data_IF_607101784434
#
_entry.id   IF_607101784434
#
_cell.length_a   1.000
_cell.length_b   1.000
_cell.length_c   1.000
_cell.angle_alpha   90.00
_cell.angle_beta   90.00
_cell.angle_gamma   90.00
#
_symmetry.space_group_name_H-M   'P 1'
#
loop_
_entity.id
_entity.type
_entity.pdbx_description
1 polymer ?
#
# COMPACT_ATOMS: atom_id res chain seq x y z
N UNK A 1 35.85 -18.95 -32.59
CA UNK A 1 34.30 -19.01 -32.66
C UNK A 1 33.46 -20.02 -31.48
N UNK A 2 33.40 -19.27 -30.63
CA UNK A 2 32.21 -19.51 -28.96
C UNK A 2 30.83 -19.19 -29.73
N UNK A 3 29.81 -20.62 -29.46
CA UNK A 3 28.63 -20.16 -29.88
C UNK A 3 28.08 -20.18 -28.49
N UNK A 4 27.39 -19.24 -27.90
CA UNK A 4 26.54 -18.71 -26.89
C UNK A 4 25.04 -19.21 -26.74
N UNK A 5 24.63 -20.27 -26.38
CA UNK A 5 23.44 -20.26 -26.54
C UNK A 5 22.56 -20.32 -25.11
N UNK A 6 21.62 -19.19 -25.56
CA UNK A 6 21.07 -18.98 -24.37
C UNK A 6 19.66 -19.71 -23.84
N UNK A 7 19.65 -20.21 -22.87
CA UNK A 7 18.71 -21.03 -22.67
C UNK A 7 17.04 -19.83 -21.71
N UNK A 8 16.02 -19.90 -22.64
CA UNK A 8 14.74 -19.24 -21.88
C UNK A 8 14.07 -20.26 -21.03
N UNK A 9 14.11 -19.49 -20.16
CA UNK A 9 13.41 -20.10 -18.48
C UNK A 9 12.13 -18.93 -18.71
N UNK A 10 10.91 -19.93 -19.01
CA UNK A 10 9.84 -18.86 -19.11
C UNK A 10 9.43 -18.22 -17.36
N UNK A 11 9.58 -17.07 -17.23
CA UNK A 11 9.09 -16.67 -15.83
C UNK A 11 7.99 -15.90 -15.60
N UNK A 12 7.08 -16.42 -15.35
CA UNK A 12 5.83 -15.87 -14.96
C UNK A 12 5.42 -13.99 -14.88
N UNK A 13 4.88 -13.59 -15.51
CA UNK A 13 5.04 -11.42 -14.50
C UNK A 13 4.58 -11.94 -13.40
N UNK A 14 5.16 -10.83 -12.83
CA UNK A 14 4.11 -11.21 -11.13
C UNK A 14 2.78 -10.09 -11.50
N UNK A 15 1.64 -10.35 -10.72
CA UNK A 15 0.96 -9.19 -11.48
C UNK A 15 1.38 -7.53 -10.94
N UNK A 16 1.43 -7.01 -12.09
CA UNK A 16 1.71 -5.13 -12.15
C UNK A 16 0.47 -4.45 -11.26
N UNK A 17 1.66 -4.28 -9.98
CA UNK A 17 0.70 -2.97 -9.62
C UNK A 17 1.52 -2.07 -10.23
N UNK A 18 0.96 -0.96 -10.95
CA UNK A 18 1.60 -0.37 -11.97
C UNK A 18 1.87 1.03 -10.89
N UNK A 19 3.32 0.93 -11.01
CA UNK A 19 4.07 2.31 -10.19
C UNK A 19 3.77 3.30 -10.88
N UNK A 20 2.78 3.64 -11.62
CA UNK A 20 1.95 4.55 -12.38
C UNK A 20 1.04 5.09 -11.32
N UNK A 21 0.70 4.83 -10.32
CA UNK A 21 -0.20 5.43 -9.29
C UNK A 21 0.71 5.91 -8.59
N UNK A 22 1.73 5.33 -7.92
CA UNK A 22 2.68 6.25 -7.10
C UNK A 22 3.51 7.65 -7.65
N UNK A 23 3.39 7.71 -9.05
CA UNK A 23 3.95 8.73 -9.84
C UNK A 23 2.94 10.20 -9.50
N UNK A 24 1.77 9.39 -9.57
CA UNK A 24 0.96 10.75 -9.65
C UNK A 24 0.55 11.23 -8.39
N UNK A 25 1.10 10.84 -7.43
CA UNK A 25 0.45 10.89 -6.02
C UNK A 25 2.16 11.88 -5.60
N UNK A 26 3.35 11.32 -6.55
CA UNK A 26 4.72 12.23 -5.83
C UNK A 26 4.45 13.57 -6.80
N UNK A 27 4.08 13.54 -7.73
CA UNK A 27 3.84 15.07 -8.91
C UNK A 27 3.95 16.16 -7.77
N UNK A 28 5.08 17.11 -7.74
CA UNK A 28 5.04 18.07 -6.74
C UNK A 28 3.67 19.00 -7.71
N UNK A 29 2.68 19.48 -7.17
CA UNK A 29 2.35 20.84 -7.56
C UNK A 29 3.36 22.00 -7.43
N UNK A 30 4.20 21.89 -8.68
CA UNK A 30 4.98 23.09 -8.30
C UNK A 30 4.32 23.95 -8.26
N UNK A 31 4.42 24.75 -7.33
CA UNK A 31 4.42 26.26 -7.43
C UNK A 31 5.47 27.01 -8.00
N UNK A 32 5.04 28.13 -8.75
CA UNK A 32 6.17 28.59 -9.36
C UNK A 32 6.86 29.38 -8.35
N UNK A 33 7.78 28.95 -8.02
CA UNK A 33 8.24 29.91 -6.65
C UNK A 33 9.34 30.27 -7.61
N UNK A 34 10.05 31.74 -6.96
CA UNK A 34 10.87 32.57 -7.18
C UNK A 34 11.61 31.98 -7.17
N UNK A 35 13.33 32.04 -7.79
CA UNK A 35 14.48 31.72 -7.60
C UNK A 35 14.96 32.61 -5.99
N UNK A 36 15.37 31.60 -5.44
CA UNK A 36 16.49 32.04 -4.95
C UNK A 36 17.42 30.95 -3.37
N UNK A 37 18.49 30.78 -3.68
CA UNK A 37 19.58 30.18 -2.98
C UNK A 37 19.88 28.77 -3.35
N UNK A 38 21.14 28.35 -3.36
CA UNK A 38 21.70 26.76 -3.23
C UNK A 38 21.35 26.02 -1.93
N UNK A 39 21.38 24.52 -2.10
CA UNK A 39 21.55 24.03 -0.79
C UNK A 39 23.14 23.71 -0.36
N UNK A 40 23.42 23.57 0.90
CA UNK A 40 24.71 23.53 1.72
C UNK A 40 24.62 22.07 1.72
N UNK A 41 25.70 21.08 0.97
CA UNK A 41 25.69 19.66 1.09
C UNK A 41 26.42 19.29 2.40
N UNK A 42 25.85 18.04 2.55
CA UNK A 42 25.93 17.17 3.91
C UNK A 42 26.29 15.93 3.50
N UNK A 43 27.27 15.66 4.29
CA UNK A 43 27.36 13.73 3.78
C UNK A 43 26.88 12.56 4.39
N UNK A 44 26.36 11.69 3.20
CA UNK A 44 26.29 10.47 3.65
C UNK A 44 27.29 9.43 4.34
N UNK A 45 26.97 9.11 5.35
CA UNK A 45 27.03 7.82 6.45
C UNK A 45 26.43 6.82 5.60
N UNK A 46 27.50 6.06 5.27
CA UNK A 46 27.15 4.20 5.13
C UNK A 46 26.54 3.36 5.90
N UNK A 47 25.96 3.23 6.45
CA UNK A 47 25.08 2.60 7.54
C UNK A 47 25.56 0.88 6.60
N UNK A 48 26.28 -0.41 7.19
CA UNK A 48 26.34 -1.70 6.50
C UNK A 48 25.14 -2.78 6.90
N UNK A 49 24.16 -3.27 6.07
CA UNK A 49 23.50 -3.77 6.48
C UNK A 49 23.80 -5.50 6.29
N UNK A 50 23.93 -6.14 7.62
CA UNK A 50 24.59 -7.72 7.43
C UNK A 50 23.06 -8.30 6.86
N UNK A 51 23.68 -9.47 6.01
CA UNK A 51 22.49 -10.42 5.14
C UNK A 51 22.23 -11.38 6.14
N UNK A 52 21.27 -11.22 6.75
CA UNK A 52 20.30 -12.68 7.82
C UNK A 52 19.61 -13.50 6.97
N UNK A 53 19.81 -14.54 6.18
CA UNK A 53 18.65 -15.44 5.32
C UNK A 53 17.42 -15.40 6.38
N UNK A 54 16.38 -15.03 5.90
CA UNK A 54 15.13 -15.58 6.68
C UNK A 54 15.23 -17.58 6.53
N UNK A 55 14.72 -17.77 7.71
CA UNK A 55 14.53 -19.22 7.51
C UNK A 55 13.31 -19.06 7.53
N UNK A 56 12.66 -19.55 6.59
CA UNK A 56 11.14 -19.74 6.02
C UNK A 56 10.52 -20.85 7.05
N UNK A 57 10.44 -20.44 8.16
CA UNK A 57 9.36 -20.93 9.06
C UNK A 57 8.26 -21.25 8.18
N UNK A 58 8.35 -23.15 7.70
CA UNK A 58 7.73 -23.56 7.13
C UNK A 58 6.28 -23.83 8.04
N UNK A 59 4.84 -23.35 7.61
CA UNK A 59 3.93 -23.43 8.71
C UNK A 59 3.44 -25.31 8.42
N UNK A 60 3.99 -25.83 9.24
CA UNK A 60 3.79 -27.56 9.32
C UNK A 60 2.43 -27.36 9.68
N UNK A 61 1.48 -27.73 9.09
CA UNK A 61 -0.11 -27.96 9.75
C UNK A 61 0.50 -29.24 11.26
N UNK A 62 0.03 -28.11 12.32
CA UNK A 62 0.43 -29.08 13.65
C UNK A 62 0.00 -30.22 13.98
N UNK A 63 -0.16 -31.25 13.23
CA UNK A 63 -0.33 -32.75 13.74
C UNK A 63 0.82 -33.33 13.22
N UNK A 64 1.78 -33.72 14.19
CA UNK A 64 3.35 -34.07 13.71
C UNK A 64 3.34 -35.73 12.97
N UNK A 65 3.74 -35.35 11.62
CA UNK A 65 3.88 -36.72 11.08
C UNK A 65 3.04 -37.14 10.58
N UNK A 66 1.78 -36.19 10.27
CA UNK A 66 0.52 -37.21 9.53
C UNK A 66 1.06 -37.75 8.02
N UNK A 67 1.01 -38.75 7.33
CA UNK A 67 1.84 -39.72 6.37
C UNK A 67 0.20 -40.24 5.85
N UNK A 68 0.73 -40.18 4.16
CA UNK A 68 0.02 -41.46 3.53
C UNK A 68 -0.25 -42.77 4.00
N UNK A 69 -1.19 -43.01 4.04
CA UNK A 69 -1.30 -44.59 4.59
C UNK A 69 -0.84 -45.30 3.46
N UNK A 70 -1.05 -45.20 2.06
CA UNK A 70 -0.54 -45.69 0.93
C UNK A 70 1.25 -45.80 0.74
N UNK A 71 1.50 -44.84 0.66
CA UNK A 71 2.72 -44.29 0.21
C UNK A 71 3.94 -43.88 1.48
N UNK A 72 3.45 -43.84 2.54
CA UNK A 72 4.24 -43.61 4.04
C UNK A 72 4.58 -41.92 3.58
N UNK A 73 4.70 -41.91 2.53
CA UNK A 73 5.35 -39.68 2.38
C UNK A 73 4.20 -38.53 3.41
N UNK A 74 5.00 -38.16 4.19
CA UNK A 74 4.38 -36.97 4.79
C UNK A 74 3.24 -36.39 3.96
N UNK A 75 2.57 -35.63 4.15
CA UNK A 75 1.68 -34.93 3.95
C UNK A 75 2.27 -33.49 3.87
N UNK A 76 2.59 -33.45 2.07
CA UNK A 76 3.32 -32.24 1.70
C UNK A 76 2.53 -30.90 1.48
N UNK A 77 2.43 -29.61 1.16
CA UNK A 77 2.30 -28.11 1.12
C UNK A 77 0.60 -28.62 -0.17
N UNK A 78 -0.45 -27.44 0.40
CA UNK A 78 -1.86 -28.04 -0.24
C UNK A 78 -1.17 -28.04 -2.00
N UNK A 79 -0.73 -27.29 -2.61
CA UNK A 79 -0.49 -27.33 -3.83
C UNK A 79 0.28 -29.03 -4.71
N UNK A 80 1.05 -29.28 -3.24
CA UNK A 80 1.42 -30.57 -4.42
C UNK A 80 0.85 -31.58 -4.55
N UNK A 81 -0.52 -31.73 -4.93
CA UNK A 81 -0.86 -33.18 -4.81
C UNK A 81 -0.84 -33.95 -3.46
N UNK A 82 -0.38 -33.68 -2.28
CA UNK A 82 -0.01 -34.56 -1.61
C UNK A 82 -0.79 -33.95 0.00
N UNK A 83 -1.91 -33.35 -0.54
CA UNK A 83 -3.14 -33.15 0.47
C UNK A 83 -3.42 -34.13 1.13
N UNK A 84 -4.28 -34.17 2.33
CA UNK A 84 -4.63 -35.10 2.87
C UNK A 84 -5.75 -35.55 1.94
N UNK A 85 -6.45 -36.67 1.88
CA UNK A 85 -7.63 -37.38 1.33
C UNK A 85 -8.22 -38.51 1.92
N UNK A 86 -9.87 -38.04 3.15
CA UNK A 86 -10.58 -39.23 3.57
C UNK A 86 -11.49 -39.92 2.60
N UNK A 87 -11.50 -41.10 2.46
CA UNK A 87 -12.11 -41.96 1.65
C UNK A 87 -13.47 -42.17 3.34
N UNK A 88 -14.30 -42.98 2.30
CA UNK A 88 -15.87 -43.42 3.32
C UNK A 88 -15.79 -44.17 4.45
N UNK A 89 -14.29 -44.68 4.56
CA UNK A 89 -14.18 -45.85 5.57
C UNK A 89 -13.14 -45.59 6.62
N UNK A 90 -12.56 -44.41 6.22
CA UNK A 90 -11.72 -43.15 7.26
C UNK A 90 -10.37 -43.58 7.32
N UNK A 91 -9.84 -44.44 6.41
CA UNK A 91 -8.33 -43.94 5.83
C UNK A 91 -7.77 -42.66 4.94
N UNK A 92 -6.99 -42.51 5.09
CA UNK A 92 -6.50 -41.21 4.88
C UNK A 92 -4.87 -41.81 3.78
N UNK A 93 -5.51 -41.27 2.39
CA UNK A 93 -4.19 -41.18 1.40
C UNK A 93 -4.08 -40.21 0.66
N UNK A 94 -2.97 -39.68 -0.26
CA UNK A 94 -2.69 -38.36 -0.79
C UNK A 94 -3.63 -38.77 -2.30
N UNK A 95 -3.51 -37.84 -3.00
CA UNK A 95 -3.95 -38.07 -4.16
C UNK A 95 -3.80 -38.64 -5.35
N UNK A 96 -2.28 -38.92 -5.19
CA UNK A 96 -1.59 -39.16 -6.11
C UNK A 96 -2.16 -40.35 -5.87
N UNK A 97 -1.88 -40.90 -4.45
CA UNK A 97 -2.44 -42.48 -4.59
C UNK A 97 -3.61 -43.00 -4.81
N UNK A 98 -4.51 -42.33 -4.78
CA UNK A 98 -6.00 -42.30 -4.90
C UNK A 98 -6.51 -42.36 -6.16
N UNK A 99 -5.39 -41.49 -7.39
CA UNK A 99 -5.64 -41.43 -8.52
C UNK A 99 -4.64 -42.61 -9.35
N UNK A 100 -3.91 -43.03 -8.53
CA UNK A 100 -3.19 -44.29 -9.44
C UNK A 100 -4.52 -45.69 -9.87
N UNK A 101 -4.69 -45.85 -10.76
CA UNK A 101 -5.35 -46.11 -11.35
C UNK A 101 -5.66 -47.82 -11.58
N UNK A 102 -4.27 -47.94 -11.64
CA UNK A 102 -3.45 -49.83 -11.61
C UNK A 102 -4.00 -50.20 -10.31
N UNK A 103 -3.60 -49.37 -9.05
CA UNK A 103 -3.98 -50.23 -8.00
C UNK A 103 -5.18 -49.79 -7.29
N UNK A 104 -6.51 -48.72 -7.95
CA UNK A 104 -7.81 -48.65 -7.24
C UNK A 104 -8.96 -48.85 -8.61
N UNK A 105 -8.45 -49.65 -9.74
CA UNK A 105 -9.23 -49.89 -10.34
C UNK A 105 -10.97 -50.38 -10.26
N UNK A 106 -11.37 -50.71 -9.18
CA UNK A 106 -12.76 -50.53 -8.71
C UNK A 106 -13.10 -49.78 -7.61
N UNK A 107 -12.42 -48.85 -7.30
CA UNK A 107 -12.59 -47.41 -6.50
C UNK A 107 -12.96 -47.75 -5.34
N UNK A 108 -11.94 -48.78 -4.35
CA UNK A 108 -12.02 -49.34 -3.25
C UNK A 108 -10.98 -49.29 -2.58
N UNK A 109 -11.13 -49.12 -1.25
CA UNK A 109 -10.01 -48.65 -0.32
C UNK A 109 -8.68 -49.45 -0.81
N UNK A 110 -7.39 -49.19 -1.04
CA UNK A 110 -6.12 -49.71 -1.13
C UNK A 110 -6.09 -50.79 0.40
N UNK A 111 -6.31 -50.19 1.71
CA UNK A 111 -6.39 -50.79 2.78
C UNK A 111 -7.45 -51.95 3.25
N UNK A 112 -8.34 -51.41 3.34
CA UNK A 112 -9.70 -52.50 4.02
C UNK A 112 -10.82 -52.62 2.50
N UNK A 113 -10.64 -52.57 1.53
CA UNK A 113 -11.21 -52.60 0.21
C UNK A 113 -12.79 -52.30 0.12
N UNK A 114 -13.04 -51.52 1.44
CA UNK A 114 -14.32 -50.89 1.14
C UNK A 114 -14.65 -49.63 0.09
N UNK A 115 -15.76 -50.40 -1.11
CA UNK A 115 -15.75 -49.08 -2.37
C UNK A 115 -15.89 -48.37 -1.66
N UNK A 116 -15.57 -46.82 -2.52
CA UNK A 116 -16.18 -45.87 -2.00
C UNK A 116 -16.15 -44.76 -3.56
N UNK A 117 -17.18 -43.74 -3.52
CA UNK A 117 -17.30 -43.27 -4.16
C UNK A 117 -16.17 -42.25 -5.14
N UNK A 118 -15.63 -42.37 -6.13
CA UNK A 118 -14.32 -41.66 -6.58
C UNK A 118 -15.24 -40.03 -6.80
N UNK A 119 -16.00 -39.72 -6.65
CA UNK A 119 -16.59 -38.40 -6.89
C UNK A 119 -16.65 -37.75 -5.48
N UNK A 120 -16.54 -38.36 -4.29
CA UNK A 120 -16.80 -38.04 -3.17
C UNK A 120 -15.80 -38.42 -1.65
N UNK A 121 -14.70 -38.22 -2.19
CA UNK A 121 -13.34 -38.31 -1.45
C UNK A 121 -13.51 -36.85 -0.50
N UNK A 122 -13.38 -36.66 0.72
CA UNK A 122 -13.58 -35.33 1.29
C UNK A 122 -11.63 -34.93 1.68
N UNK A 123 -11.38 -33.60 0.98
CA UNK A 123 -10.36 -33.30 1.16
C UNK A 123 -10.37 -33.00 2.58
N UNK A 124 -9.02 -33.69 3.35
CA UNK A 124 -9.36 -33.34 4.74
C UNK A 124 -8.53 -31.93 5.41
N UNK A 125 -8.38 -31.15 4.64
CA UNK A 125 -7.89 -29.88 4.55
C UNK A 125 -9.36 -28.62 4.93
N UNK A 126 -10.68 -29.44 5.62
CA UNK A 126 -11.34 -28.87 6.05
C UNK A 126 -12.50 -29.76 6.76
N UNK A 127 -12.18 -30.70 7.22
CA UNK A 127 -13.22 -30.88 8.31
C UNK A 127 -13.27 -30.80 10.05
N UNK A 128 -13.18 -29.37 9.90
CA UNK A 128 -13.90 -28.28 11.17
C UNK A 128 -15.04 -27.74 10.44
N UNK A 129 -16.04 -28.47 10.39
CA UNK A 129 -16.92 -27.65 10.42
C UNK A 129 -17.69 -27.40 8.44
N UNK A 130 -18.76 -28.40 8.76
CA UNK A 130 -20.38 -27.82 7.59
C UNK A 130 -20.99 -26.91 7.64
N UNK A 131 -20.22 -25.69 6.53
CA UNK A 131 -20.95 -24.48 6.16
C UNK A 131 -21.10 -24.03 4.42
N UNK A 132 -21.42 -24.06 3.73
CA UNK A 132 -21.76 -23.07 2.33
C UNK A 132 -20.99 -22.10 2.83
N UNK A 133 -20.05 -21.46 3.25
CA UNK A 133 -19.86 -20.11 3.51
C UNK A 133 -18.48 -20.33 2.92
N UNK A 134 -17.89 -21.11 2.76
CA UNK A 134 -16.49 -21.34 1.82
C UNK A 134 -16.50 -20.91 0.82
N UNK A 135 -17.73 -20.60 -0.05
CA UNK A 135 -17.60 -20.27 -1.29
C UNK A 135 -17.72 -18.45 -1.19
N UNK A 136 -18.45 -18.13 -0.65
CA UNK A 136 -18.98 -16.34 -0.53
C UNK A 136 -16.99 -15.74 0.28
N UNK A 137 -16.26 -16.64 0.56
CA UNK A 137 -14.85 -15.75 1.04
C UNK A 137 -14.14 -15.50 -0.47
N UNK A 138 -14.24 -16.56 -1.04
CA UNK A 138 -13.40 -16.53 -2.29
C UNK A 138 -13.93 -15.63 -2.83
N UNK A 139 -15.68 -15.45 -3.55
CA UNK A 139 -16.28 -14.25 -3.82
C UNK A 139 -15.27 -12.76 -3.26
N UNK A 140 -15.61 -13.10 -2.15
CA UNK A 140 -15.21 -11.89 -1.35
C UNK A 140 -14.11 -11.14 -1.58
N UNK A 141 -13.00 -12.03 -1.41
CA UNK A 141 -11.62 -11.83 -1.43
C UNK A 141 -11.59 -11.20 -3.00
N UNK A 142 -12.01 -11.87 -4.17
CA UNK A 142 -12.11 -11.55 -5.42
C UNK A 142 -12.28 -10.12 -5.78
N UNK A 143 -13.78 -9.88 -4.98
CA UNK A 143 -14.62 -8.26 -5.60
C UNK A 143 -13.45 -7.27 -4.15
N UNK A 144 -13.22 -7.47 -3.07
CA UNK A 144 -12.56 -6.26 -2.49
C UNK A 144 -11.00 -6.11 -3.54
N UNK A 145 -10.43 -7.31 -4.05
CA UNK A 145 -9.13 -7.28 -4.93
C UNK A 145 -9.66 -6.48 -6.43
N UNK A 146 -10.62 -6.78 -6.56
CA UNK A 146 -11.33 -5.69 -7.91
C UNK A 146 -11.72 -4.50 -7.42
N UNK A 147 -12.34 -3.87 -6.25
CA UNK A 147 -12.11 -3.23 -5.81
C UNK A 147 -10.91 -2.14 -5.75
N UNK A 148 -10.15 -2.99 -4.76
CA UNK A 148 -8.68 -1.97 -4.83
C UNK A 148 -8.06 -1.65 -6.24
N UNK A 149 -8.60 -2.35 -7.08
CA UNK A 149 -7.45 -2.20 -8.19
C UNK A 149 -8.41 -1.12 -9.52
N UNK A 150 -9.32 -0.97 -8.65
CA UNK A 150 -9.59 0.64 -9.39
C UNK A 150 -9.82 2.07 -8.93
N UNK A 151 -9.06 1.60 -7.61
CA UNK A 151 -8.77 2.48 -7.20
C UNK A 151 -8.03 3.57 -7.51
N UNK A 152 -8.26 5.29 -8.12
CA UNK A 152 -7.92 6.07 -8.40
C UNK A 152 -7.39 7.49 -7.97
N UNK A 153 -6.25 8.23 -8.29
CA UNK A 153 -6.32 9.73 -7.67
C UNK A 153 -7.32 10.67 -7.19
N UNK A 154 -9.18 9.92 -8.16
CA UNK A 154 -10.56 10.60 -7.72
C UNK A 154 -10.85 10.28 -6.41
N UNK A 155 -10.71 8.95 -6.33
CA UNK A 155 -11.28 8.70 -5.24
C UNK A 155 -11.32 8.73 -4.08
N UNK A 156 -12.68 9.02 -3.28
CA UNK A 156 -12.90 9.86 -2.12
C UNK A 156 -12.02 9.23 -1.04
N UNK A 157 -11.41 9.92 -0.13
CA UNK A 157 -11.05 9.41 1.32
C UNK A 157 -11.84 8.51 1.83
N UNK A 158 -13.16 8.94 2.26
CA UNK A 158 -14.15 8.06 2.89
C UNK A 158 -14.90 6.80 1.71
N UNK A 159 -14.71 6.47 0.75
CA UNK A 159 -14.47 5.60 -0.04
C UNK A 159 -13.50 4.67 0.29
N UNK A 160 -11.94 5.35 0.24
CA UNK A 160 -10.86 4.38 0.47
C UNK A 160 -10.70 3.64 1.83
N UNK A 161 -11.54 4.68 2.98
CA UNK A 161 -11.67 4.10 4.45
C UNK A 161 -12.19 3.15 4.50
N UNK A 162 -13.70 3.44 4.21
CA UNK A 162 -14.62 2.14 3.97
C UNK A 162 -13.59 0.68 3.40
N UNK A 163 -13.31 0.70 2.09
CA UNK A 163 -12.91 -0.22 1.14
C UNK A 163 -11.32 -0.82 2.58
N UNK A 164 -10.45 0.06 3.01
CA UNK A 164 -9.81 -0.53 3.64
C UNK A 164 -10.16 -1.55 4.72
N UNK A 165 -11.25 -0.85 5.46
CA UNK A 165 -11.85 -1.39 6.82
C UNK A 165 -12.42 -2.65 6.21
N UNK A 166 -13.36 -2.87 5.44
CA UNK A 166 -14.19 -4.11 4.85
C UNK A 166 -13.20 -4.67 4.42
N UNK A 167 -12.01 -4.52 3.78
CA UNK A 167 -10.89 -5.59 3.36
C UNK A 167 -10.04 -6.00 4.81
N UNK A 168 -9.82 -5.40 5.70
CA UNK A 168 -9.11 -5.39 6.84
C UNK A 168 -10.16 -6.48 7.64
N UNK A 169 -11.17 -6.35 7.85
CA UNK A 169 -12.32 -6.88 8.75
C UNK A 169 -12.76 -8.51 8.17
N UNK A 170 -12.44 -8.41 6.63
CA UNK A 170 -12.47 -9.83 5.77
C UNK A 170 -10.67 -10.49 6.11
N UNK A 171 -9.74 -10.02 6.46
CA UNK A 171 -8.60 -10.46 6.46
C UNK A 171 -8.73 -10.98 7.74
N UNK A 172 -9.42 -10.32 8.76
CA UNK A 172 -9.22 -10.66 10.37
C UNK A 172 -10.24 -12.48 10.63
N UNK A 173 -11.25 -12.01 9.50
CA UNK A 173 -12.10 -13.62 9.55
C UNK A 173 -11.23 -14.77 8.58
N UNK A 174 -10.25 -14.39 8.11
CA UNK A 174 -9.78 -15.76 7.28
C UNK A 174 -8.53 -16.30 8.12
N UNK A 175 -8.34 -18.01 7.67
CA UNK A 175 -7.32 -18.37 7.98
C UNK A 175 -5.99 -17.64 7.68
N UNK A 176 -5.30 -17.62 8.70
CA UNK A 176 -3.62 -16.86 7.98
C UNK A 176 -2.87 -17.88 6.96
N UNK A 177 -1.98 -16.69 6.08
CA UNK A 177 -1.63 -16.63 4.86
C UNK A 177 -2.30 -17.50 3.65
N UNK A 178 -3.82 -17.29 3.38
CA UNK A 178 -5.11 -17.78 2.37
C UNK A 178 -5.44 -16.35 1.53
N UNK A 179 -4.89 -15.41 1.94
CA UNK A 179 -4.98 -14.07 0.80
C UNK A 179 -3.71 -12.91 1.09
N UNK A 180 -2.52 -13.43 0.79
CA UNK A 180 -1.88 -12.67 1.42
C UNK A 180 -1.01 -11.67 -0.06
N UNK A 181 -1.72 -11.94 -1.12
CA UNK A 181 -1.90 -11.17 -2.21
C UNK A 181 -2.70 -9.52 -1.56
N UNK A 182 -3.90 -9.54 -1.31
CA UNK A 182 -4.97 -9.14 -0.50
C UNK A 182 -4.18 -8.36 0.51
N UNK A 183 -3.07 -9.10 1.87
CA UNK A 183 -3.20 -8.28 2.52
C UNK A 183 -1.98 -7.40 2.29
N UNK A 184 -1.14 -7.57 1.59
CA UNK A 184 0.02 -6.63 0.53
C UNK A 184 -0.41 -5.10 0.37
N UNK A 185 -1.76 -5.64 -0.40
CA UNK A 185 -2.67 -4.76 -0.96
C UNK A 185 -3.21 -3.26 0.11
N UNK A 186 -4.17 -4.56 1.25
CA UNK A 186 -4.54 -3.99 1.91
C UNK A 186 -3.63 -2.97 2.90
N UNK A 187 -2.21 -3.62 3.30
CA UNK A 187 -1.49 -2.41 3.89
C UNK A 187 -0.66 -0.75 3.15
N UNK A 188 -0.40 -1.50 1.53
CA UNK A 188 -0.13 -0.17 0.89
C UNK A 188 -1.37 0.86 1.05
N UNK A 189 -2.71 0.22 0.75
CA UNK A 189 -3.90 1.00 0.70
C UNK A 189 -3.66 1.90 1.95
N UNK A 190 -3.40 1.36 3.32
CA UNK A 190 -3.11 1.53 4.51
C UNK A 190 -1.90 3.09 4.52
N UNK A 191 -1.00 2.73 4.13
CA UNK A 191 -0.12 4.20 3.86
C UNK A 191 -0.41 5.07 2.66
N UNK A 192 -1.03 4.84 2.16
CA UNK A 192 -1.54 5.36 0.93
C UNK A 192 -3.05 6.79 1.65
N UNK A 193 -3.35 6.07 2.65
CA UNK A 193 -4.74 6.47 3.42
C UNK A 193 -3.47 7.77 4.27
N UNK A 194 -2.51 7.32 4.92
CA UNK A 194 -1.86 8.07 5.52
C UNK A 194 -0.93 9.05 4.90
N UNK A 195 -0.32 8.93 3.92
CA UNK A 195 0.03 9.57 2.69
C UNK A 195 -0.65 11.15 2.62
N UNK A 196 -2.08 10.46 2.42
CA UNK A 196 -3.24 11.39 1.51
C UNK A 196 -3.08 12.51 3.34
N UNK A 197 -3.46 11.97 4.49
CA UNK A 197 -4.04 12.78 5.49
C UNK A 197 -3.01 13.79 5.82
N UNK A 198 -1.58 13.09 5.74
CA UNK A 198 -0.56 14.20 5.92
C UNK A 198 -0.17 14.92 4.83
N UNK A 199 -0.62 14.91 3.06
CA UNK A 199 -0.48 16.14 2.23
C UNK A 199 -1.51 16.88 2.52
N UNK A 200 -2.75 16.63 3.12
CA UNK A 200 -3.75 18.04 3.08
C UNK A 200 -3.80 18.22 4.57
N UNK A 201 -3.12 17.93 5.55
CA UNK A 201 -2.23 18.75 6.21
C UNK A 201 -1.52 19.88 6.42
N UNK A 202 -0.18 19.17 5.02
CA UNK A 202 0.46 19.94 4.64
C UNK A 202 -0.18 21.32 3.69
N UNK A 203 -0.90 20.87 2.89
CA UNK A 203 -1.76 21.52 1.30
C UNK A 203 -2.33 22.87 2.68
N UNK A 204 -2.91 22.88 4.10
CA UNK A 204 -3.37 23.64 5.08
C UNK A 204 -2.65 24.65 5.67
N UNK A 205 -1.35 24.06 6.01
CA UNK A 205 -0.35 24.84 6.74
C UNK A 205 0.16 25.75 4.93
N UNK A 206 0.51 25.13 3.92
CA UNK A 206 1.31 25.67 3.26
C UNK A 206 -0.18 27.19 2.60
N UNK A 207 -1.43 26.81 2.76
CA UNK A 207 -2.33 28.19 2.40
C UNK A 207 -2.16 28.76 3.18
N UNK A 208 -2.17 28.62 4.67
CA UNK A 208 -2.24 29.63 6.17
C UNK A 208 -0.36 30.41 5.48
N UNK A 209 0.25 30.01 5.37
CA UNK A 209 1.70 30.87 4.85
C UNK A 209 1.68 31.43 3.47
N UNK A 210 0.78 31.19 2.57
CA UNK A 210 0.51 31.81 1.71
C UNK A 210 -0.43 33.22 2.20
N UNK A 211 -1.25 32.94 2.65
CA UNK A 211 -2.11 34.01 2.88
C UNK A 211 -1.68 34.87 4.29
N UNK A 212 -0.50 34.61 4.94
CA UNK A 212 0.21 35.37 5.69
C UNK A 212 1.48 36.39 5.12
N UNK A 213 1.58 35.84 3.86
CA UNK A 213 2.96 36.32 2.89
C UNK A 213 2.14 37.15 1.66
N UNK A 214 1.04 37.16 1.75
CA UNK A 214 -0.25 38.09 0.92
C UNK A 214 -0.60 39.22 2.45
N UNK A 215 -0.88 38.95 3.51
CA UNK A 215 -0.66 40.13 4.15
C UNK A 215 0.27 40.66 4.60
N UNK A 216 1.73 40.34 4.85
CA UNK A 216 2.56 41.16 5.33
C UNK A 216 2.77 42.09 3.88
N UNK A 217 2.73 41.61 2.75
CA UNK A 217 2.79 41.74 1.61
C UNK A 217 1.70 43.33 1.93
N UNK A 218 0.90 43.62 1.57
CA UNK A 218 -0.39 44.14 1.89
C UNK A 218 -0.07 45.71 3.01
N UNK A 219 0.84 44.90 4.39
CA UNK A 219 1.28 45.93 5.29
C UNK A 219 2.50 46.53 4.58
N UNK A 220 3.44 45.87 4.10
CA UNK A 220 4.40 46.51 3.70
C UNK A 220 4.01 47.86 2.46
N UNK A 221 3.10 47.58 2.03
CA UNK A 221 2.68 48.62 1.05
C UNK A 221 1.88 49.32 1.36
N UNK A 222 1.20 49.22 2.51
CA UNK A 222 0.87 50.60 3.61
C UNK A 222 1.33 51.12 4.32
N UNK A 223 3.10 50.85 5.25
CA UNK A 223 3.62 51.41 5.60
C UNK A 223 4.45 52.18 4.56
N UNK A 224 4.38 51.79 3.55
CA UNK A 224 5.24 52.20 2.41
C UNK A 224 4.59 53.46 2.19
N UNK A 225 3.13 53.60 2.07
CA UNK A 225 2.33 54.89 1.61
C UNK A 225 3.09 55.85 2.79
N UNK A 226 2.29 55.00 3.88
CA UNK A 226 2.66 56.33 5.53
C UNK A 226 3.41 57.25 5.33
N UNK A 227 4.96 56.43 5.22
CA UNK A 227 6.20 56.81 4.94
C UNK A 227 6.05 57.80 3.96
N UNK A 228 6.46 57.78 2.57
CA UNK A 228 5.68 58.59 1.79
C UNK A 228 4.71 59.60 1.98
N UNK A 229 3.65 59.86 2.63
CA UNK A 229 2.83 60.72 3.10
C UNK A 229 3.79 61.58 4.41
N UNK A 230 4.33 61.07 5.01
CA UNK A 230 4.83 61.79 5.80
C UNK A 230 5.88 62.61 5.56
N UNK A 231 7.16 62.18 4.51
CA UNK A 231 8.16 62.97 3.61
C UNK A 231 7.08 63.85 3.38
N UNK A 232 6.34 63.88 2.53
CA UNK A 232 5.39 65.00 1.80
C UNK A 232 5.19 65.90 2.70
N UNK A 233 4.14 65.47 4.17
CA UNK A 233 4.33 66.44 5.19
C UNK A 233 5.43 67.15 5.60
N UNK A 234 6.58 66.82 6.03
CA UNK A 234 7.35 67.17 6.55
C UNK A 234 7.91 68.40 5.65
N UNK A 235 7.91 68.18 4.15
CA UNK A 235 8.31 68.84 3.36
C UNK A 235 7.57 70.08 3.28
N UNK A 236 6.31 69.71 3.24
CA UNK A 236 5.22 71.12 3.08
C UNK A 236 5.82 72.19 4.55
N UNK A 237 5.58 71.08 5.45
CA UNK A 237 5.83 72.10 6.85
C UNK A 237 7.90 72.76 7.01
N UNK A 238 8.50 72.29 6.24
CA UNK A 238 9.78 72.89 6.13
C UNK A 238 9.68 74.11 5.24
N UNK A 239 9.04 73.66 4.28
CA UNK A 239 8.70 75.04 3.64
C UNK A 239 7.85 76.06 4.08
N UNK A 240 6.65 75.62 4.48
CA UNK A 240 5.97 76.81 5.25
C UNK A 240 6.50 77.74 6.24
N UNK A 241 7.69 76.50 7.03
CA UNK A 241 8.73 77.59 7.75
C UNK A 241 9.69 78.51 7.41
N UNK A 242 10.10 77.57 5.71
CA UNK A 242 10.98 78.51 4.99
C UNK A 242 10.68 79.99 4.82
N UNK A 243 9.11 79.64 3.96
CA UNK A 243 8.24 81.23 3.72
C UNK A 243 7.93 82.05 5.16
N UNK A 244 7.80 81.59 5.65
CA UNK A 244 7.68 82.69 7.15
C UNK A 244 8.72 83.22 7.89
N UNK A 245 9.61 82.83 7.70
CA UNK A 245 11.44 83.02 8.48
C UNK A 245 11.74 84.09 7.10
N UNK A 246 11.79 83.72 5.96
CA UNK A 246 11.58 85.29 4.80
C UNK A 246 10.87 86.45 4.81
N UNK A 247 9.60 85.97 5.27
CA UNK A 247 8.29 87.19 5.78
C UNK A 247 8.95 87.91 6.27
N UNK A 248 9.52 87.13 7.76
CA UNK A 248 9.70 87.96 8.91
C UNK A 248 11.13 88.67 8.40
N UNK A 249 11.95 88.43 7.97
CA UNK A 249 13.19 89.03 7.77
C UNK A 249 13.17 90.25 6.77
N UNK A 250 11.92 90.03 6.13
CA UNK A 250 11.55 90.67 5.58
C UNK A 250 10.77 92.14 5.60
N UNK A 251 9.96 92.02 7.07
CA UNK A 251 9.57 93.46 7.51
C UNK A 251 9.96 93.90 8.75
N UNK A 252 11.68 93.91 8.62
CA UNK A 252 12.44 94.20 10.53
C UNK A 252 14.21 94.15 9.58
N UNK A 253 13.71 94.35 8.24
CA UNK A 253 15.62 94.57 7.29
C UNK A 253 16.14 95.16 8.44
#
# INVERSE_FOLDING_TARGET
>A
AVHFQACTVDVYPPPFFTLQALRVILRPLHPQTPQLVPPIASPLRKIGRAHETPEIMQAHLGAGSASCQKCVEPFGRLEDFRAPFMVACGHVFCLLCLHDERANAAACCPLCRTPYDRTGYLRLAGLAGTVPHRLRSFDMGAKLRGEIARVDGLTNDMQLRTLHDDARRFLDSQPRNRFTDLEINVRLLGCFLEAKETAQAQATVVNALVEQVHQLGADKAQMHRQLRDAERQYAREREYVRSRVYDLIRQDP
#
